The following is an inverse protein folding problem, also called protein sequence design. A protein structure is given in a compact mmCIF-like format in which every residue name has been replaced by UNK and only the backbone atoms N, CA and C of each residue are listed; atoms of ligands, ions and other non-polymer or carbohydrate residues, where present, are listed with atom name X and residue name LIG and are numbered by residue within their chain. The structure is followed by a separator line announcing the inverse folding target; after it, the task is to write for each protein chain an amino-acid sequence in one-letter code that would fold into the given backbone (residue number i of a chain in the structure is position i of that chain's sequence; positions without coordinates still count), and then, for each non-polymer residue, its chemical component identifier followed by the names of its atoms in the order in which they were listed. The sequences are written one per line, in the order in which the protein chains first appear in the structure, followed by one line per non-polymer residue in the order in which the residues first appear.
data_IF_770134197732
#
_entry.id   IF_770134197732
#
_cell.length_a   1.000
_cell.length_b   1.000
_cell.length_c   1.000
_cell.angle_alpha   90.00
_cell.angle_beta   90.00
_cell.angle_gamma   90.00
#
_symmetry.space_group_name_H-M   'P 1'
#
loop_
_entity.id
_entity.type
_entity.pdbx_description
1 polymer ?
#
# COMPACT_ATOMS: atom_id res chain seq x y z
N UNK A 1 -16.26 -18.15 -9.55
CA UNK A 1 -15.12 -17.92 -8.15
C UNK A 1 -14.44 -19.49 -8.60
N UNK A 2 -13.64 -19.06 -8.48
CA UNK A 2 -12.01 -20.62 -7.99
C UNK A 2 -11.80 -20.90 -7.12
N UNK A 3 -11.74 -21.77 -6.01
CA UNK A 3 -11.61 -22.30 -4.85
C UNK A 3 -9.99 -21.96 -4.91
N UNK A 4 -9.63 -21.75 -3.44
CA UNK A 4 -8.30 -21.38 -3.12
C UNK A 4 -7.25 -22.46 -3.51
N UNK A 5 -8.58 -23.72 -3.06
CA UNK A 5 -7.23 -24.98 -3.70
C UNK A 5 -6.49 -25.28 -5.25
N UNK A 6 -7.42 -24.34 -6.00
CA UNK A 6 -7.28 -24.34 -7.53
C UNK A 6 -6.39 -22.93 -7.81
N UNK A 7 -5.85 -22.07 -6.73
CA UNK A 7 -5.13 -20.74 -6.60
C UNK A 7 -3.37 -21.50 -7.08
N UNK A 8 -2.71 -20.47 -7.66
CA UNK A 8 -1.12 -20.79 -7.80
C UNK A 8 -0.57 -20.04 -6.58
N UNK A 9 0.56 -20.76 -6.39
CA UNK A 9 1.28 -20.09 -5.22
C UNK A 9 1.38 -18.42 -5.19
N UNK A 10 1.64 -18.09 -6.17
CA UNK A 10 2.10 -16.59 -6.24
C UNK A 10 0.81 -16.09 -5.84
N UNK A 11 -0.38 -16.63 -7.24
CA UNK A 11 -1.96 -15.89 -6.67
C UNK A 11 -2.23 -16.18 -5.43
N UNK A 12 -1.94 -17.26 -4.55
CA UNK A 12 -2.30 -17.15 -2.85
C UNK A 12 -1.64 -16.02 -2.33
N UNK A 13 -0.53 -16.00 -2.52
CA UNK A 13 0.96 -15.02 -1.66
C UNK A 13 0.08 -13.50 -2.67
N UNK A 14 0.06 -13.45 -3.55
CA UNK A 14 -0.49 -11.94 -3.84
C UNK A 14 -1.72 -11.68 -3.08
N UNK A 15 -2.90 -12.61 -2.79
CA UNK A 15 -3.79 -12.36 -2.04
C UNK A 15 -3.66 -11.91 -0.54
N UNK A 16 -2.97 -13.11 0.11
CA UNK A 16 -2.47 -12.63 1.29
C UNK A 16 -1.89 -11.23 1.70
N UNK A 17 -0.46 -11.09 0.93
CA UNK A 17 -0.45 -9.69 0.81
C UNK A 17 -1.25 -8.33 0.88
N UNK A 18 -2.06 -8.30 0.06
CA UNK A 18 -3.09 -7.89 -0.52
C UNK A 18 -3.32 -7.15 0.85
N UNK A 19 -4.22 -8.77 1.13
CA UNK A 19 -5.19 -8.34 2.62
C UNK A 19 -4.34 -7.99 3.90
N UNK A 20 -2.81 -8.27 3.79
CA UNK A 20 -2.04 -7.60 4.96
C UNK A 20 -2.07 -6.34 5.36
N UNK A 21 -1.74 -5.80 3.47
CA UNK A 21 -1.55 -3.99 3.18
C UNK A 21 -2.45 -3.53 3.30
N UNK A 22 -3.96 -4.26 3.49
CA UNK A 22 -5.45 -3.30 3.27
C UNK A 22 -5.17 -3.20 5.00
N UNK A 23 -5.44 -4.42 5.82
CA UNK A 23 -5.80 -3.87 6.96
C UNK A 23 -4.44 -3.53 7.24
N UNK A 24 -3.26 -3.19 7.38
CA UNK A 24 -2.02 -1.99 7.93
C UNK A 24 -2.56 -1.11 7.44
N UNK A 25 -3.05 -0.34 6.33
CA UNK A 25 -3.54 0.70 5.71
C UNK A 25 -4.56 1.34 6.53
N UNK A 26 -5.74 0.04 6.28
CA UNK A 26 -6.88 0.51 7.46
C UNK A 26 -6.94 1.23 8.83
N UNK A 27 -5.59 0.46 9.11
CA UNK A 27 -5.22 0.69 10.60
C UNK A 27 -4.78 2.00 10.92
N UNK A 28 -3.79 1.86 9.60
CA UNK A 28 -3.08 3.35 9.92
C UNK A 28 -4.17 4.84 9.49
N UNK A 29 -4.90 4.54 8.50
CA UNK A 29 -5.92 5.22 8.22
C UNK A 29 -6.60 5.76 9.41
N UNK A 30 -7.40 4.47 10.28
CA UNK A 30 -7.86 5.01 11.33
C UNK A 30 -7.36 6.11 12.66
N UNK A 31 -6.46 5.29 12.94
CA UNK A 31 -4.92 6.13 13.56
C UNK A 31 -4.58 7.61 13.45
N UNK A 32 -5.14 7.70 11.98
CA UNK A 32 -4.39 9.13 11.39
C UNK A 32 -5.39 10.21 11.07
N UNK A 33 -6.69 9.84 11.04
CA UNK A 33 -7.81 10.22 11.02
C UNK A 33 -9.11 10.36 11.33
N UNK A 34 -9.99 11.34 12.03
CA UNK A 34 -11.51 10.82 12.44
C UNK A 34 -12.54 10.06 11.75
N UNK A 35 -12.29 8.92 11.48
CA UNK A 35 -13.23 8.23 10.57
C UNK A 35 -12.76 8.11 9.16
N UNK A 36 -13.65 8.79 8.32
CA UNK A 36 -13.47 8.47 6.72
C UNK A 36 -12.76 10.11 6.73
N UNK A 37 -12.55 11.12 7.49
CA UNK A 37 -11.64 12.38 7.27
C UNK A 37 -10.55 11.95 6.21
N UNK A 38 -10.71 12.68 5.04
CA UNK A 38 -9.16 12.86 3.91
C UNK A 38 -7.92 14.01 4.88
N UNK A 39 -8.48 14.41 6.13
CA UNK A 39 -7.72 15.27 6.35
C UNK A 39 -7.32 14.56 8.01
N UNK A 40 -5.80 14.29 7.76
CA UNK A 40 -5.33 13.95 9.38
C UNK A 40 -5.37 14.56 10.57
N UNK A 41 -5.39 13.68 11.76
CA UNK A 41 -5.73 14.43 12.91
C UNK A 41 -4.19 15.40 13.46
N UNK A 42 -4.15 16.83 13.61
CA UNK A 42 -2.54 17.28 14.14
C UNK A 42 -2.23 16.40 15.37
N UNK A 43 -1.25 15.80 15.19
CA UNK A 43 -0.24 14.78 16.43
C UNK A 43 0.95 15.70 17.07
N UNK A 44 1.00 14.83 18.04
CA UNK A 44 2.60 15.71 18.60
C UNK A 44 3.66 14.32 18.05
N UNK A 45 4.51 15.31 17.78
CA UNK A 45 5.78 14.45 17.24
C UNK A 45 5.86 12.70 17.69
N UNK A 46 5.73 12.91 19.35
CA UNK A 46 6.15 11.57 19.53
C UNK A 46 4.95 10.83 19.31
N UNK A 47 3.83 10.93 19.31
CA UNK A 47 2.59 10.13 19.09
C UNK A 47 2.31 10.11 17.42
N UNK A 48 2.61 10.68 16.90
CA UNK A 48 2.62 10.68 15.32
C UNK A 48 4.02 9.66 15.08
N UNK A 49 5.16 10.23 15.93
CA UNK A 49 6.06 8.75 15.35
C UNK A 49 6.07 7.58 15.98
N UNK A 50 5.30 7.34 16.84
CA UNK A 50 4.60 6.06 17.74
C UNK A 50 4.05 5.71 16.49
N UNK A 51 2.89 5.88 15.98
CA UNK A 51 2.10 5.70 15.11
C UNK A 51 2.59 4.92 13.48
N UNK A 52 3.68 5.89 13.23
CA UNK A 52 4.52 5.04 12.21
C UNK A 52 5.44 3.92 12.67
N UNK A 53 6.14 4.05 14.18
CA UNK A 53 6.60 3.22 14.07
C UNK A 53 5.88 1.62 14.28
N UNK A 54 4.58 2.15 14.58
CA UNK A 54 3.72 0.91 14.46
C UNK A 54 3.07 0.33 13.07
N UNK A 55 2.95 1.07 12.08
CA UNK A 55 3.04 0.33 10.89
C UNK A 55 4.11 -0.41 10.22
N UNK A 56 5.00 0.24 10.66
CA UNK A 56 6.61 -0.31 9.71
C UNK A 56 6.68 -1.79 11.23
N UNK A 57 6.58 -1.91 12.40
CA UNK A 57 6.29 -3.22 13.39
C UNK A 57 5.13 -3.91 12.36
N UNK A 58 3.80 -3.40 12.48
CA UNK A 58 2.99 -4.40 11.64
C UNK A 58 3.54 -4.70 10.84
N UNK A 59 3.63 -4.09 9.71
CA UNK A 59 4.04 -4.84 8.14
C UNK A 59 5.00 -5.88 7.58
N UNK A 60 6.24 -5.20 9.10
CA UNK A 60 7.38 -6.25 8.81
C UNK A 60 6.99 -7.42 9.52
N UNK A 61 6.22 -7.84 10.73
CA UNK A 61 5.49 -8.77 11.15
C UNK A 61 4.96 -9.80 10.25
N UNK A 62 3.80 -9.35 9.69
CA UNK A 62 3.01 -9.95 8.79
C UNK A 62 3.25 -10.40 7.31
N UNK A 63 4.43 -9.65 6.71
CA UNK A 63 5.32 -9.93 5.62
C UNK A 63 6.32 -10.99 5.86
N UNK A 64 6.83 -11.07 7.24
CA UNK A 64 7.55 -12.00 7.74
C UNK A 64 6.48 -13.24 8.35
N UNK A 65 5.85 -13.02 8.80
CA UNK A 65 4.43 -14.19 8.64
C UNK A 65 4.17 -15.11 7.28
N UNK A 66 3.77 -14.34 6.57
CA UNK A 66 3.41 -14.37 5.34
C UNK A 66 4.26 -15.33 4.44
N UNK A 67 6.04 -14.55 4.19
CA UNK A 67 7.14 -15.61 3.84
C UNK A 67 7.56 -16.89 4.53
N UNK A 68 7.42 -16.63 6.01
CA UNK A 68 7.43 -18.34 6.55
C UNK A 68 6.36 -19.24 6.01
N UNK A 69 5.51 -18.79 6.22
CA UNK A 69 4.22 -19.37 5.88
C UNK A 69 4.32 -20.45 4.15
N UNK A 70 4.85 -19.55 3.40
CA UNK A 70 4.96 -19.59 2.21
C UNK A 70 6.39 -20.57 2.14
N UNK A 71 7.63 -20.46 2.68
CA UNK A 71 8.54 -21.07 2.58
C UNK A 71 8.82 -22.45 3.18
N UNK A 72 8.05 -23.06 4.29
CA UNK A 72 7.05 -23.79 4.79
C UNK A 72 6.34 -24.58 3.97
N UNK A 73 5.66 -24.23 2.93
CA UNK A 73 4.78 -24.55 1.96
C UNK A 73 5.58 -25.19 1.03
N UNK A 74 6.54 -24.28 0.12
CA UNK A 74 7.28 -24.52 -1.03
C UNK A 74 8.09 -25.61 -1.03
N UNK A 75 8.77 -25.77 0.22
CA UNK A 75 9.60 -26.77 0.41
C UNK A 75 8.47 -28.33 0.25
N UNK A 76 7.59 -28.62 0.02
CA UNK A 76 6.79 -29.60 -0.19
C UNK A 76 5.93 -29.42 -2.20
N UNK A 77 6.59 -28.29 -2.79
CA UNK A 77 6.03 -27.85 -3.94
C UNK A 77 6.83 -27.21 -4.74
N UNK A 78 7.83 -28.22 -5.16
CA UNK A 78 9.09 -27.73 -6.25
C UNK A 78 8.02 -27.41 -7.73
N UNK A 79 7.20 -25.90 -7.74
CA UNK A 79 6.81 -25.69 -8.96
C UNK A 79 8.10 -25.15 -9.42
N UNK A 80 8.33 -25.23 -10.74
CA UNK A 80 8.73 -23.84 -11.90
C UNK A 80 7.91 -22.93 -11.92
N UNK A 81 8.40 -21.80 -11.26
CA UNK A 81 8.17 -20.25 -11.71
C UNK A 81 7.65 -20.44 -13.32
N UNK A 82 6.30 -20.31 -13.76
CA UNK A 82 5.57 -20.45 -14.88
C UNK A 82 6.27 -18.87 -15.93
N UNK A 83 6.44 -18.22 -17.50
CA UNK A 83 7.01 -17.65 -17.61
C UNK A 83 5.61 -16.29 -17.53
N UNK A 84 4.48 -17.17 -18.02
CA UNK A 84 2.90 -16.33 -17.45
C UNK A 84 3.26 -15.89 -16.06
N UNK A 85 4.01 -16.42 -15.04
CA UNK A 85 3.85 -15.61 -13.65
C UNK A 85 4.54 -14.64 -13.61
N UNK A 86 6.20 -14.49 -14.44
CA UNK A 86 6.67 -13.54 -14.50
C UNK A 86 6.32 -12.38 -15.10
N UNK A 87 5.45 -12.43 -16.38
CA UNK A 87 5.02 -11.36 -17.20
C UNK A 87 3.76 -10.61 -16.12
N UNK A 88 2.53 -11.32 -15.18
CA UNK A 88 1.69 -10.70 -14.51
C UNK A 88 2.50 -10.43 -13.38
N UNK A 89 3.53 -10.98 -12.68
CA UNK A 89 4.27 -9.63 -11.57
C UNK A 89 4.61 -8.69 -12.09
N UNK A 90 5.71 -8.92 -13.20
CA UNK A 90 6.29 -7.66 -14.30
C UNK A 90 4.58 -6.50 -14.40
N UNK A 91 3.39 -6.85 -15.05
CA UNK A 91 2.76 -5.63 -15.05
C UNK A 91 2.04 -5.30 -13.93
N UNK A 92 1.96 -5.94 -13.10
CA UNK A 92 1.21 -5.82 -11.57
C UNK A 92 2.60 -4.17 -11.68
N UNK A 93 3.70 -5.22 -11.11
CA UNK A 93 4.82 -3.92 -10.79
C UNK A 93 5.00 -2.28 -11.77
N UNK A 94 4.70 -3.02 -13.00
CA UNK A 94 4.90 -1.37 -14.13
C UNK A 94 3.88 -0.37 -13.51
N UNK A 95 2.57 -1.11 -13.20
CA UNK A 95 1.09 -0.49 -13.44
C UNK A 95 1.28 0.10 -11.37
N UNK A 96 1.83 -0.86 -10.62
CA UNK A 96 1.97 -0.02 -9.16
C UNK A 96 2.60 1.28 -8.95
N UNK A 97 4.02 1.01 -9.85
CA UNK A 97 4.99 2.04 -10.36
C UNK A 97 4.55 3.39 -10.86
N UNK A 98 3.65 3.26 -11.65
CA UNK A 98 2.91 4.47 -12.34
C UNK A 98 2.10 4.92 -11.29
N UNK A 99 1.27 4.48 -10.62
CA UNK A 99 0.14 5.18 -10.06
C UNK A 99 1.53 5.63 -8.32
N UNK A 100 2.52 5.05 -7.67
CA UNK A 100 3.57 5.69 -7.11
C UNK A 100 3.71 7.19 -7.67
N UNK A 101 4.32 6.86 -9.26
CA UNK A 101 5.12 7.74 -9.41
C UNK A 101 3.86 8.99 -9.28
N UNK A 102 2.56 9.00 -10.42
CA UNK A 102 1.47 9.92 -10.17
C UNK A 102 1.49 10.69 -8.97
N UNK A 103 1.21 9.64 -7.84
CA UNK A 103 0.83 9.97 -6.79
C UNK A 103 1.69 10.96 -5.79
N UNK A 104 2.69 10.72 -6.16
CA UNK A 104 3.80 11.70 -5.63
C UNK A 104 4.00 12.40 -6.49
N UNK A 105 3.99 12.95 -7.86
CA UNK A 105 3.69 14.06 -8.80
C UNK A 105 2.55 14.68 -8.28
N UNK A 106 1.78 14.24 -7.91
CA UNK A 106 -0.16 14.81 -6.93
C UNK A 106 0.97 15.49 -5.84
N UNK A 107 1.33 15.03 -4.85
CA UNK A 107 1.57 15.30 -3.71
C UNK A 107 2.87 16.41 -3.47
N UNK A 108 3.81 16.45 -4.79
CA UNK A 108 4.87 17.60 -4.96
C UNK A 108 3.88 18.81 -5.26
N UNK A 109 3.22 18.54 -6.51
CA UNK A 109 2.26 20.01 -7.27
C UNK A 109 1.33 20.48 -5.89
N UNK A 110 0.54 19.40 -5.07
CA UNK A 110 -0.23 20.27 -3.74
C UNK A 110 0.58 20.59 -3.14
N UNK A 111 1.71 20.14 -2.93
CA UNK A 111 2.80 20.83 -1.80
C UNK A 111 3.21 22.26 -2.80
N UNK A 112 3.81 22.65 -3.45
CA UNK A 112 3.66 23.75 -4.78
C UNK A 112 2.66 24.96 -4.47
N UNK A 113 1.57 23.97 -4.58
CA UNK A 113 0.47 25.05 -4.40
C UNK A 113 -0.25 25.65 -3.05
N UNK A 114 -0.12 25.10 -2.48
CA UNK A 114 -0.46 25.07 -1.05
C UNK A 114 0.43 26.17 -0.54
N UNK A 115 1.98 26.41 -0.87
CA UNK A 115 2.83 27.17 -0.73
C UNK A 115 2.67 28.57 -1.39
N UNK A 116 2.29 28.44 -2.36
CA UNK A 116 1.99 29.78 -3.72
C UNK A 116 1.03 30.58 -3.60
N UNK A 117 -0.30 29.64 -3.15
CA UNK A 117 -1.56 30.28 -3.20
C UNK A 117 -2.55 29.98 -1.84
N UNK A 118 -2.07 30.05 -0.80
CA UNK A 118 -2.59 30.34 0.45
C UNK A 118 -3.51 30.07 0.90
N UNK A 119 -4.49 31.60 -0.04
CA UNK A 119 -5.69 31.84 -0.04
C UNK A 119 -6.63 31.38 -0.56
N UNK A 120 -6.44 30.79 -1.77
CA UNK A 120 -7.37 29.92 -2.60
C UNK A 120 -7.21 28.19 -2.14
N UNK A 121 -6.06 27.78 -1.63
CA UNK A 121 -6.03 26.58 -1.09
C UNK A 121 -6.88 26.59 0.48
N UNK A 122 -6.96 27.26 0.86
CA UNK A 122 -7.70 27.32 2.62
C UNK A 122 -8.87 26.04 2.82
N UNK A 123 -9.33 25.76 1.50
CA UNK A 123 -10.87 24.99 1.99
C UNK A 123 -10.22 23.26 1.43
N UNK A 124 -9.10 23.25 1.06
CA UNK A 124 -8.48 22.16 -0.02
C UNK A 124 -7.51 21.14 1.02
N UNK A 125 -7.38 20.01 0.39
CA UNK A 125 -6.04 19.29 1.28
C UNK A 125 -4.95 20.70 1.13
N UNK A 126 -4.45 20.50 2.19
CA UNK A 126 -3.60 21.32 2.64
C UNK A 126 -2.38 20.12 3.25
N UNK A 127 -1.28 20.78 2.35
CA UNK A 127 -0.04 19.59 2.38
C UNK A 127 0.97 20.76 3.04
N UNK A 128 1.08 21.39 4.36
CA UNK A 128 1.90 22.49 5.14
C UNK A 128 2.25 22.06 5.87
N UNK A 129 2.00 20.80 6.55
CA UNK A 129 2.66 20.13 7.69
C UNK A 129 3.21 18.75 7.74
N UNK A 130 4.16 18.52 8.50
CA UNK A 130 5.37 17.09 7.85
C UNK A 130 4.38 16.16 7.93
N UNK A 131 3.12 16.38 9.41
CA UNK A 131 2.62 15.00 9.07
C UNK A 131 1.56 14.95 8.04
N UNK A 132 1.11 15.67 7.88
CA UNK A 132 0.32 15.99 6.20
C UNK A 132 0.87 15.21 5.44
N UNK A 133 2.04 15.55 4.72
CA UNK A 133 3.00 15.21 3.49
C UNK A 133 3.41 13.84 4.09
N UNK A 134 3.82 13.34 4.80
CA UNK A 134 4.02 11.75 5.39
C UNK A 134 2.83 10.64 4.73
N UNK A 135 1.60 11.77 6.00
CA UNK A 135 0.15 11.04 5.32
C UNK A 135 -0.01 10.99 3.73
N UNK A 136 0.28 11.81 3.52
CA UNK A 136 0.08 11.88 1.79
C UNK A 136 0.49 10.54 1.33
N UNK A 137 1.94 10.50 1.62
CA UNK A 137 3.33 9.51 0.71
C UNK A 137 2.99 8.49 1.29
N UNK A 138 2.49 7.87 2.76
CA UNK A 138 1.82 6.94 2.96
C UNK A 138 0.79 6.32 2.23
N UNK A 139 -0.15 7.11 2.35
CA UNK A 139 -1.31 6.93 1.62
C UNK A 139 -1.38 6.86 0.34
N UNK A 140 -0.34 7.31 -1.06
CA UNK A 140 0.20 7.11 -2.47
C UNK A 140 0.78 5.78 -2.61
N UNK A 141 2.02 5.73 -1.06
CA UNK A 141 2.62 4.46 -1.26
C UNK A 141 1.75 3.06 -0.82
N UNK A 142 0.90 2.84 -0.07
CA UNK A 142 -0.31 1.57 0.37
C UNK A 142 -1.06 1.44 -1.45
N UNK A 143 -1.55 2.85 -1.78
CA UNK A 143 -2.64 2.52 -2.68
C UNK A 143 -1.85 2.27 -4.45
N UNK A 144 -0.48 2.53 -4.00
CA UNK A 144 0.27 1.90 -5.53
C UNK A 144 0.72 0.55 -5.34
N UNK A 145 0.77 0.14 -3.98
CA UNK A 145 1.07 -1.57 -3.99
C UNK A 145 -0.31 -2.30 -3.60
N UNK A 146 -1.37 -2.29 -2.75
CA UNK A 146 -2.44 -2.56 -2.87
C UNK A 146 -3.03 -2.75 -4.82
N UNK A 147 -3.18 -2.03 -5.59
CA UNK A 147 -3.01 -1.79 -6.73
C UNK A 147 -2.57 -2.69 -8.08
N UNK A 148 -0.98 -2.93 -7.56
CA UNK A 148 -0.17 -3.85 -7.96
C UNK A 148 -0.44 -5.14 -7.86
N UNK A 149 -0.76 -5.56 -6.12
CA UNK A 149 -1.27 -7.01 -5.78
C UNK A 149 -2.86 -7.12 -6.65
N UNK A 150 -3.60 -6.41 -6.32
CA UNK A 150 -5.13 -6.32 -7.08
C UNK A 150 -4.77 -6.62 -8.51
N UNK A 151 -3.67 -5.96 -9.71
CA UNK A 151 -3.42 -6.43 -10.76
C UNK A 151 -2.78 -7.54 -11.26
N UNK A 152 -1.89 -8.17 -10.16
CA UNK A 152 -1.87 -9.53 -10.06
C UNK A 152 -2.82 -10.53 -9.91
N UNK A 153 -3.39 -10.30 -9.08
CA UNK A 153 -4.70 -11.32 -8.85
C UNK A 153 -5.80 -10.93 -10.20
N UNK A 154 -6.09 -10.30 -10.95
CA UNK A 154 -6.82 -9.71 -12.15
C UNK A 154 -6.52 -10.94 -12.87
N UNK A 155 -5.00 -10.30 -13.14
CA UNK A 155 -4.29 -11.14 -14.46
C UNK A 155 -3.98 -13.01 -14.31
N UNK A 156 -4.69 -13.43 -12.81
CA UNK A 156 -4.47 -14.78 -12.74
C UNK A 156 -6.37 -15.40 -12.93
N UNK A 157 -6.88 -14.61 -13.00
CA UNK A 157 -8.37 -14.55 -12.60
C UNK A 157 -8.74 -14.66 -14.29
N UNK A 158 -7.86 -13.92 -14.96
CA UNK A 158 -7.89 -14.42 -16.79
C UNK A 158 -7.25 -15.15 -17.15
#
# INVERSE_FOLDING_TARGET
MTRIEDMTSTQRQSWLTLLADGAVFIWFWQKMTAGFSIRPIDFEPGEFAGIIVGVVFLTVVLHTAIAITFEIASKQQKAKRDERDIEIERRGSHIGYRILQAGVGFVIVAMVMSSGFPEEFKEHIQLMTTVQIIFALMVVSYVADLTKHAVMIYGYGR
#
